data_IF_723592038943
#
_entry.id   IF_723592038943
#
_cell.length_a   1.000
_cell.length_b   1.000
_cell.length_c   1.000
_cell.angle_alpha   90.00
_cell.angle_beta   90.00
_cell.angle_gamma   90.00
#
_symmetry.space_group_name_H-M   'P 1'
#
loop_
_entity.id
_entity.type
_entity.pdbx_description
1 polymer ?
#
# COMPACT_ATOMS: atom_id res chain seq x y z
N UNK A 1 -14.34 -11.92 8.95
CA UNK A 1 -15.35 -10.75 7.86
C UNK A 1 -16.43 -11.50 6.75
N UNK A 2 -17.35 -10.75 6.53
CA UNK A 2 -18.00 -11.33 5.68
C UNK A 2 -17.51 -11.55 4.40
N UNK A 3 -17.51 -12.09 3.53
CA UNK A 3 -17.64 -12.58 1.84
C UNK A 3 -18.21 -10.76 1.15
N UNK A 4 -19.04 -10.47 1.62
CA UNK A 4 -19.65 -9.25 1.42
C UNK A 4 -18.64 -8.03 1.30
N UNK A 5 -18.27 -8.12 2.41
CA UNK A 5 -16.99 -6.87 3.03
C UNK A 5 -15.75 -7.03 2.24
N UNK A 6 -15.52 -8.19 2.18
CA UNK A 6 -14.27 -8.23 1.82
C UNK A 6 -14.28 -8.11 0.09
N UNK A 7 -15.49 -8.44 -0.77
CA UNK A 7 -15.84 -8.11 -2.06
C UNK A 7 -15.82 -6.84 -2.21
N UNK A 8 -16.28 -6.14 -1.18
CA UNK A 8 -16.33 -4.67 -1.50
C UNK A 8 -14.88 -4.19 -0.73
N UNK A 9 -14.21 -4.42 -0.45
CA UNK A 9 -12.85 -3.88 -0.49
C UNK A 9 -12.31 -4.60 -1.84
N UNK A 10 -12.31 -5.42 -1.72
CA UNK A 10 -11.73 -6.25 -3.43
C UNK A 10 -11.83 -5.12 -4.51
N UNK A 11 -13.31 -4.41 -4.66
CA UNK A 11 -14.34 -3.57 -5.59
C UNK A 11 -13.82 -2.29 -5.53
N UNK A 12 -12.79 -1.77 -4.54
CA UNK A 12 -12.46 -0.20 -3.93
C UNK A 12 -11.98 0.17 -5.04
N UNK A 13 -10.80 -0.50 -5.38
CA UNK A 13 -10.25 0.09 -6.35
C UNK A 13 -9.79 -0.70 -7.68
N UNK A 14 -10.73 -1.45 -7.89
CA UNK A 14 -11.77 -2.27 -9.41
C UNK A 14 -10.64 -3.37 -9.08
N UNK A 15 -10.29 -3.87 -8.47
CA UNK A 15 -9.71 -5.42 -8.20
C UNK A 15 -8.42 -5.05 -8.47
N UNK A 16 -7.65 -4.13 -8.08
CA UNK A 16 -6.20 -3.52 -7.99
C UNK A 16 -5.88 -3.42 -6.87
N UNK A 17 -4.42 -3.78 -5.99
CA UNK A 17 -3.91 -2.98 -5.01
C UNK A 17 -3.81 -1.82 -4.81
N UNK A 18 -4.43 -1.60 -3.83
CA UNK A 18 -4.17 -0.26 -3.57
C UNK A 18 -2.96 0.84 -3.55
N UNK A 19 -2.05 -0.13 -3.38
CA UNK A 19 -0.61 0.53 -3.37
C UNK A 19 0.25 0.49 -4.38
N UNK A 20 0.53 -0.95 -5.17
CA UNK A 20 1.29 -0.98 -6.45
C UNK A 20 0.71 -0.78 -7.42
N UNK A 21 -0.70 -0.97 -7.70
CA UNK A 21 -1.82 -0.94 -8.89
C UNK A 21 -1.74 -2.06 -9.30
N UNK A 22 -1.07 -3.49 -8.92
CA UNK A 22 -1.18 -4.73 -9.95
C UNK A 22 -2.82 -5.32 -9.46
N UNK A 23 -2.95 -5.84 -10.92
CA UNK A 23 -4.10 -6.34 -10.67
C UNK A 23 -4.05 -7.43 -9.63
N UNK A 24 -5.65 -7.81 -8.75
CA UNK A 24 -5.54 -9.00 -8.00
C UNK A 24 -6.38 -9.79 -8.21
N UNK A 25 -5.99 -11.25 -7.16
CA UNK A 25 -7.36 -12.04 -7.61
C UNK A 25 -8.11 -11.94 -6.18
N UNK A 26 -8.80 -12.44 -6.72
CA UNK A 26 -9.81 -11.89 -4.76
C UNK A 26 -9.44 -12.94 -3.78
N UNK A 27 -9.08 -14.52 -4.33
CA UNK A 27 -8.61 -15.54 -3.27
C UNK A 27 -7.38 -14.90 -2.35
N UNK A 28 -6.45 -13.99 -3.83
CA UNK A 28 -4.83 -13.95 -3.03
C UNK A 28 -4.63 -12.53 -2.70
N UNK A 29 -6.16 -11.30 -2.29
CA UNK A 29 -6.24 -10.52 -1.80
C UNK A 29 -5.99 -10.35 -0.46
N UNK A 30 -5.29 -9.98 0.29
CA UNK A 30 -4.72 -9.30 1.37
C UNK A 30 -5.34 -7.61 1.65
N UNK A 31 -6.27 -7.74 3.06
CA UNK A 31 -6.67 -6.88 3.69
C UNK A 31 -5.60 -6.48 4.62
N UNK A 32 -5.32 -4.68 4.05
CA UNK A 32 -4.76 -3.68 5.18
C UNK A 32 -5.21 -3.05 5.75
N UNK A 33 -4.82 -2.63 7.10
CA UNK A 33 -5.62 -1.33 8.09
C UNK A 33 -4.40 -0.08 7.33
N UNK A 34 -4.87 1.25 6.54
CA UNK A 34 -4.24 1.97 6.42
C UNK A 34 -3.85 2.74 7.52
N UNK A 35 -4.87 3.17 8.42
CA UNK A 35 -4.32 3.32 9.92
C UNK A 35 -4.51 1.89 10.87
N UNK A 36 -2.77 1.14 11.32
CA UNK A 36 -3.02 0.57 12.13
C UNK A 36 -4.21 0.71 13.10
N UNK A 37 -4.28 -0.57 13.63
CA UNK A 37 -4.92 -0.86 14.96
C UNK A 37 -4.54 -0.48 16.57
N UNK A 38 -3.30 -0.45 16.14
CA UNK A 38 -2.66 -0.12 17.06
C UNK A 38 -2.32 1.36 17.18
N UNK A 39 -2.63 2.27 16.49
CA UNK A 39 -3.28 3.95 16.27
C UNK A 39 -3.92 3.99 16.06
N UNK A 40 -5.28 3.27 16.82
CA UNK A 40 -6.52 3.72 16.39
C UNK A 40 -7.61 3.59 15.19
N UNK A 41 -6.65 2.62 14.10
CA UNK A 41 -7.36 2.27 13.01
C UNK A 41 -8.53 1.32 13.18
N UNK A 42 -9.89 1.48 12.23
CA UNK A 42 -10.82 0.63 12.74
C UNK A 42 -10.85 0.00 11.84
N UNK A 43 -12.26 -0.91 11.87
CA UNK A 43 -12.77 -1.55 10.59
C UNK A 43 -13.54 -1.75 9.79
N UNK A 44 -13.67 -0.05 9.35
CA UNK A 44 -14.43 0.55 8.57
C UNK A 44 -13.95 0.53 7.04
N UNK A 45 -14.68 0.31 5.96
CA UNK A 45 -14.45 0.33 4.52
C UNK A 45 -13.82 1.59 4.22
N UNK A 46 -13.51 2.16 4.44
CA UNK A 46 -12.79 3.51 4.75
C UNK A 46 -11.31 3.48 4.99
N UNK A 47 -11.04 2.17 5.94
CA UNK A 47 -9.80 2.35 6.47
C UNK A 47 -9.01 1.08 5.90
N UNK A 48 -10.05 -0.08 5.24
CA UNK A 48 -9.42 -1.17 5.05
C UNK A 48 -9.13 -1.16 3.58
N UNK A 49 -7.85 -1.96 3.14
CA UNK A 49 -7.14 -1.34 1.62
C UNK A 49 -7.09 -2.95 1.26
N UNK A 50 -7.60 -3.16 0.00
CA UNK A 50 -6.74 -4.45 -1.01
C UNK A 50 -5.27 -4.28 -1.20
N UNK A 51 -5.04 -4.92 -1.05
CA UNK A 51 -3.60 -4.94 -0.99
C UNK A 51 -3.21 -6.22 -1.30
N UNK A 52 -1.90 -6.56 -2.20
CA UNK A 52 -1.22 -7.90 -2.96
C UNK A 52 -0.61 -7.99 -1.84
N UNK A 53 0.40 -9.31 -1.98
CA UNK A 53 0.87 -10.13 -0.94
C UNK A 53 1.79 -9.47 -0.29
N UNK A 54 3.06 -9.36 -1.66
CA UNK A 54 4.31 -7.96 -1.36
C UNK A 54 3.92 -6.99 -0.80
N UNK A 55 2.99 -6.01 -1.18
CA UNK A 55 3.03 -4.93 -0.70
C UNK A 55 2.75 -5.08 0.99
N UNK A 56 1.70 -5.90 1.23
CA UNK A 56 1.47 -6.30 2.48
C UNK A 56 2.77 -6.64 3.46
N UNK A 57 3.33 -7.54 2.87
CA UNK A 57 4.67 -8.09 3.45
C UNK A 57 5.62 -6.68 3.78
N UNK A 58 5.59 -5.80 2.57
CA UNK A 58 7.40 -4.52 2.12
C UNK A 58 6.44 -3.26 3.03
N UNK A 59 5.29 -3.39 3.67
CA UNK A 59 4.85 -2.53 4.59
C UNK A 59 4.69 -2.78 6.19
N UNK A 60 5.31 -3.61 6.34
CA UNK A 60 5.67 -4.39 7.79
C UNK A 60 5.39 -3.43 8.56
N UNK A 61 4.59 -3.71 9.96
CA UNK A 61 4.62 -3.14 11.00
C UNK A 61 4.15 -1.88 10.25
N UNK A 62 3.27 -1.55 9.38
CA UNK A 62 2.37 -0.58 9.05
C UNK A 62 3.44 0.98 9.02
N UNK A 63 4.13 0.76 8.00
CA UNK A 63 5.20 1.68 8.03
C UNK A 63 4.86 1.95 6.91
N UNK A 64 3.92 3.12 6.34
CA UNK A 64 3.94 3.62 4.65
C UNK A 64 5.17 3.99 4.19
N UNK A 65 5.95 4.74 5.01
CA UNK A 65 7.07 5.23 4.34
C UNK A 65 7.89 4.76 3.90
N UNK A 66 8.08 3.04 4.61
CA UNK A 66 9.12 1.98 4.02
C UNK A 66 8.54 1.44 3.01
N UNK A 67 6.95 1.19 2.74
CA UNK A 67 6.32 0.60 1.68
C UNK A 67 6.35 1.57 0.28
N UNK A 68 6.74 3.03 0.39
CA UNK A 68 7.19 3.93 -0.49
C UNK A 68 8.26 3.99 -0.75
N UNK A 69 8.91 4.11 0.21
CA UNK A 69 10.46 3.44 -0.56
C UNK A 69 11.11 2.41 -0.94
N UNK A 70 10.49 1.26 -0.91
CA UNK A 70 10.19 0.12 -1.41
C UNK A 70 9.95 0.12 -2.55
N UNK A 71 8.73 0.73 -3.20
CA UNK A 71 7.72 1.20 -3.84
C UNK A 71 8.77 2.24 -5.31
N UNK A 72 9.17 2.86 -4.91
CA UNK A 72 9.92 4.18 -5.84
C UNK A 72 11.40 3.65 -5.79
N UNK A 73 12.38 2.32 -5.25
CA UNK A 73 13.51 1.68 -5.70
C UNK A 73 13.93 1.43 -7.05
N UNK A 74 12.93 1.18 -7.38
CA UNK A 74 13.19 1.07 -8.97
C UNK A 74 13.92 2.40 -9.96
N UNK A 75 13.24 3.24 -9.23
CA UNK A 75 13.43 4.47 -9.82
C UNK A 75 14.48 5.19 -8.68
N UNK A 76 15.14 4.91 -8.10
CA UNK A 76 16.57 5.63 -6.99
C UNK A 76 17.65 5.38 -8.53
N UNK A 77 18.38 6.36 -8.06
CA UNK A 77 19.74 6.26 -9.04
C UNK A 77 20.86 6.16 -8.13
N UNK A 78 21.70 5.25 -8.34
CA UNK A 78 22.99 5.40 -7.44
C UNK A 78 23.41 6.31 -6.56
N UNK A 79 23.30 7.37 -7.14
CA UNK A 79 23.82 8.57 -6.20
C UNK A 79 22.88 9.15 -5.50
N UNK A 80 21.35 8.53 -5.25
CA UNK A 80 20.59 8.89 -4.40
C UNK A 80 20.98 7.75 -3.28
N UNK A 81 21.43 6.73 -3.73
CA UNK A 81 21.28 5.69 -2.40
C UNK A 81 22.75 5.92 -1.68
N UNK A 82 23.66 6.86 -1.61
CA UNK A 82 24.58 7.20 -0.68
C UNK A 82 24.12 8.10 0.39
N UNK A 83 22.83 8.81 0.15
CA UNK A 83 22.30 9.18 1.99
C UNK A 83 20.92 8.93 1.38
N UNK A 84 20.41 8.42 2.96
CA UNK A 84 18.91 8.02 2.95
C UNK A 84 18.13 9.28 3.26
N UNK A 85 18.83 10.51 3.63
CA UNK A 85 17.76 11.72 3.60
C UNK A 85 17.71 11.50 2.07
N UNK A 86 18.08 11.42 1.02
CA UNK A 86 17.85 11.58 -0.56
C UNK A 86 16.77 10.31 -0.54
N UNK A 87 17.29 9.42 -0.38
CA UNK A 87 16.47 7.93 -1.03
C UNK A 87 15.03 8.60 -0.25
N UNK A 88 14.58 8.75 0.86
CA UNK A 88 13.21 9.63 1.36
C UNK A 88 12.55 10.61 0.88
N UNK A 89 13.56 11.63 0.30
CA UNK A 89 13.16 12.49 -0.39
C UNK A 89 12.63 12.09 -2.10
N UNK A 90 13.46 11.08 -2.65
CA UNK A 90 12.92 10.85 -3.76
C UNK A 90 11.12 9.67 -3.60
N UNK A 91 11.50 9.12 -2.36
CA UNK A 91 10.44 8.39 -2.47
C UNK A 91 9.09 9.05 -1.98
N UNK A 92 9.65 10.25 -1.26
CA UNK A 92 8.21 11.09 -1.09
C UNK A 92 7.30 11.50 -1.88
N UNK A 93 7.86 11.32 -3.47
CA UNK A 93 7.46 11.88 -4.62
C UNK A 93 6.08 10.55 -5.04
N UNK A 94 6.79 9.37 -4.48
CA UNK A 94 6.14 8.16 -5.27
C UNK A 94 4.50 8.29 -4.89
N UNK A 95 3.42 7.80 -5.63
CA UNK A 95 2.05 8.01 -5.44
C UNK A 95 1.34 6.63 -5.55
N UNK A 96 1.28 6.20 -4.43
CA UNK A 96 -0.20 4.79 -4.49
C UNK A 96 -0.58 4.63 -5.43
N UNK A 97 -1.79 3.98 -5.96
CA UNK A 97 -2.20 3.88 -6.83
C UNK A 97 -3.71 4.52 -6.19
N UNK A 98 -4.27 4.34 -5.10
CA UNK A 98 -5.19 4.85 -4.12
C UNK A 98 -4.58 6.28 -4.41
N UNK A 99 -3.47 7.09 -4.24
CA UNK A 99 -3.38 8.70 -4.30
C UNK A 99 -3.91 9.18 -5.44
N UNK A 100 -3.98 8.53 -6.83
CA UNK A 100 -4.02 8.30 -8.73
C UNK A 100 -5.21 8.65 -8.80
N UNK A 101 -5.88 7.71 -7.79
CA UNK A 101 -7.22 7.59 -8.79
C UNK A 101 -8.71 8.11 -7.64
N UNK A 102 -8.20 9.03 -7.64
CA UNK A 102 -9.21 10.05 -6.70
C UNK A 102 -10.30 10.48 -7.91
#
# INVERSE_FOLDING_TARGET
MTDGKRQAIFMKYHGHCAYCGRPLKMEAMTVDHLVPKSKGGGNSIENLMPSCRDCNTAKAADNLEMLRISLAWPSLRPSDLQDFARVRKVASGYRFYFEKTI
#
